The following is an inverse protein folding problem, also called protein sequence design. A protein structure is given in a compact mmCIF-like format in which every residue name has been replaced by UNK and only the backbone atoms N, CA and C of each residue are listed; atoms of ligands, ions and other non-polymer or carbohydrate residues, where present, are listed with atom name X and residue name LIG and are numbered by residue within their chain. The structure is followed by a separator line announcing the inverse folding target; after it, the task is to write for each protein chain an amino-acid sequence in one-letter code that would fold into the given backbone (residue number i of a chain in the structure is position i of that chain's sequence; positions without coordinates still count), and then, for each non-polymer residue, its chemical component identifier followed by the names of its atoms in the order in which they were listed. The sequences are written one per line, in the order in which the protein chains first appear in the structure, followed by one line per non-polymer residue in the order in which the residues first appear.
data_IF_361746361059
#
_entry.id   IF_361746361059
#
_cell.length_a   1.000
_cell.length_b   1.000
_cell.length_c   1.000
_cell.angle_alpha   90.00
_cell.angle_beta   90.00
_cell.angle_gamma   90.00
#
_symmetry.space_group_name_H-M   'P 1'
#
loop_
_entity.id
_entity.type
_entity.pdbx_description
1 polymer ?
#
# COMPACT_ATOMS: atom_id res chain seq x y z
N UNK A 1 6.78 -12.18 -4.12
CA UNK A 1 6.70 -11.09 -2.93
C UNK A 1 6.98 -9.03 -3.07
N UNK A 2 5.85 -8.57 -4.24
CA UNK A 2 5.96 -6.95 -4.25
C UNK A 2 6.35 -6.04 -2.90
N UNK A 3 6.86 -6.42 -2.04
CA UNK A 3 7.10 -5.86 -0.67
C UNK A 3 7.25 -4.22 -1.31
N UNK A 4 7.39 -4.13 -2.27
CA UNK A 4 7.85 -2.09 -2.99
C UNK A 4 6.35 -1.60 -3.00
N UNK A 5 5.09 -2.40 -3.45
CA UNK A 5 3.96 -1.62 -3.73
C UNK A 5 3.64 -1.02 -2.80
N UNK A 6 3.48 -0.84 -1.99
CA UNK A 6 3.14 0.06 -0.53
C UNK A 6 3.81 1.30 -0.70
N UNK A 7 5.08 1.05 -0.91
CA UNK A 7 6.26 2.39 -1.37
C UNK A 7 6.12 3.22 -2.62
N UNK A 8 5.84 2.33 -3.49
CA UNK A 8 5.29 3.30 -4.82
C UNK A 8 3.50 4.19 -4.54
N UNK A 9 2.93 3.02 -4.16
CA UNK A 9 1.92 3.99 -4.03
C UNK A 9 1.75 5.32 -3.17
N UNK A 10 2.40 4.86 -1.84
CA UNK A 10 3.22 6.29 -1.15
C UNK A 10 3.68 7.13 -2.18
N UNK A 11 4.57 7.12 -2.80
CA UNK A 11 5.19 7.99 -3.42
C UNK A 11 4.37 8.93 -4.46
N UNK A 12 3.27 8.05 -4.83
CA UNK A 12 2.62 8.52 -6.10
C UNK A 12 1.39 9.37 -5.14
N UNK A 13 1.15 9.13 -3.70
CA UNK A 13 0.36 10.14 -3.03
C UNK A 13 1.12 11.48 -2.67
N UNK A 14 2.46 11.22 -2.16
CA UNK A 14 3.52 12.25 -1.82
C UNK A 14 3.34 13.27 -3.16
N UNK A 15 3.69 12.82 -3.98
CA UNK A 15 3.68 13.39 -5.74
C UNK A 15 2.14 14.30 -6.04
N UNK A 16 1.46 13.37 -5.56
CA UNK A 16 0.07 13.92 -5.99
C UNK A 16 -0.57 15.19 -4.74
N UNK A 17 -0.18 14.85 -3.72
CA UNK A 17 -0.69 15.87 -2.41
C UNK A 17 0.57 17.35 -3.25
N UNK A 18 1.77 17.02 -3.21
CA UNK A 18 2.75 18.16 -3.86
C UNK A 18 2.36 18.97 -4.90
N UNK A 19 1.61 18.46 -5.56
CA UNK A 19 1.14 18.61 -7.37
C UNK A 19 -0.54 19.60 -6.74
N UNK A 20 -0.99 19.84 -5.40
CA UNK A 20 -2.26 20.13 -5.50
C UNK A 20 -3.33 19.54 -5.87
N UNK A 21 -3.19 18.30 -6.33
CA UNK A 21 -4.40 17.06 -6.97
C UNK A 21 -4.67 16.25 -5.90
N UNK A 22 -5.51 16.91 -5.03
CA UNK A 22 -5.85 16.24 -3.72
C UNK A 22 -6.66 14.96 -3.95
N UNK A 23 -7.40 15.37 -5.49
CA UNK A 23 -8.48 13.48 -5.82
C UNK A 23 -7.37 13.21 -6.14
N UNK A 24 -6.03 13.00 -6.71
CA UNK A 24 -5.58 11.87 -7.40
C UNK A 24 -4.84 11.25 -6.06
N UNK A 25 -4.80 11.80 -4.99
CA UNK A 25 -4.47 11.88 -3.96
C UNK A 25 -5.16 10.75 -3.14
N UNK A 26 -6.59 10.96 -2.78
CA UNK A 26 -7.05 10.32 -2.14
C UNK A 26 -7.22 8.80 -3.18
N UNK A 27 -7.46 8.67 -4.69
CA UNK A 27 -7.30 7.54 -4.87
C UNK A 27 -6.22 6.55 -4.89
N UNK A 28 -4.72 7.15 -4.87
CA UNK A 28 -3.80 6.45 -4.44
C UNK A 28 -4.10 5.62 -3.26
N UNK A 29 -4.66 6.58 -2.64
CA UNK A 29 -4.63 6.39 -0.83
C UNK A 29 -5.70 5.01 -0.73
N UNK A 30 -7.05 4.97 -1.62
CA UNK A 30 -7.71 3.92 -1.42
C UNK A 30 -7.24 2.69 -2.04
N UNK A 31 -6.49 2.71 -3.09
CA UNK A 31 -5.56 1.91 -4.03
C UNK A 31 -5.10 1.02 -2.75
N UNK A 32 -4.10 2.03 -2.19
CA UNK A 32 -3.15 1.24 -0.69
C UNK A 32 -3.74 0.42 0.40
N UNK A 33 -5.14 1.00 0.55
CA UNK A 33 -5.77 0.37 1.17
C UNK A 33 -6.18 -1.36 0.44
N UNK A 34 -6.58 -1.17 -0.89
CA UNK A 34 -6.90 -2.21 -1.53
C UNK A 34 -5.59 -3.69 -1.47
N UNK A 35 -4.47 -2.98 -1.78
CA UNK A 35 -3.39 -3.90 -1.88
C UNK A 35 -2.93 -4.10 0.02
N UNK A 36 -3.30 -3.28 0.87
CA UNK A 36 -3.01 -3.66 2.19
C UNK A 36 -4.00 -5.13 3.04
N UNK A 37 -5.44 -4.67 2.37
CA UNK A 37 -6.18 -6.28 2.49
C UNK A 37 -5.87 -7.26 1.76
N UNK A 38 -5.37 -7.10 0.37
CA UNK A 38 -5.02 -8.32 -0.46
C UNK A 38 -4.33 -8.78 0.25
N UNK A 39 -3.21 -8.33 0.50
CA UNK A 39 -2.00 -8.62 1.45
C UNK A 39 -2.05 -9.55 2.51
N UNK A 40 -2.79 -9.03 2.97
CA UNK A 40 -3.27 -9.34 4.26
C UNK A 40 -4.10 -10.07 4.26
N UNK A 41 -4.89 -10.70 3.21
CA UNK A 41 -5.51 -11.74 2.99
C UNK A 41 -4.50 -12.97 2.52
N UNK A 42 -3.50 -13.11 1.75
CA UNK A 42 -2.77 -13.69 1.25
C UNK A 42 -1.74 -14.34 2.32
N UNK A 43 -1.18 -13.17 3.24
CA UNK A 43 -0.34 -14.02 4.19
C UNK A 43 -0.55 -13.70 5.60
N UNK A 44 -2.04 -13.07 5.83
CA UNK A 44 -2.93 -14.23 7.39
C UNK A 44 -2.16 -15.27 7.82
N UNK A 45 -2.47 -16.37 6.41
CA UNK A 45 -2.62 -17.45 6.33
C UNK A 45 -1.39 -18.24 6.62
N UNK A 46 -0.44 -17.72 6.33
CA UNK A 46 1.18 -17.84 6.02
C UNK A 46 1.57 -17.69 8.21
N UNK A 47 2.15 -18.76 8.26
CA UNK A 47 2.38 -19.18 9.73
C UNK A 47 3.48 -18.33 9.40
N UNK A 48 3.62 -17.25 10.74
CA UNK A 48 4.69 -16.39 11.16
C UNK A 48 5.66 -17.33 11.67
N UNK A 49 6.70 -17.87 11.14
CA UNK A 49 7.79 -17.83 11.52
C UNK A 49 8.66 -17.90 12.15
N UNK A 50 7.81 -17.14 13.41
CA UNK A 50 8.95 -16.60 14.54
C UNK A 50 9.87 -18.00 14.94
N UNK A 51 11.21 -17.68 14.33
CA UNK A 51 12.27 -18.25 14.56
C UNK A 51 12.54 -18.00 15.72
N UNK A 52 11.98 -18.20 16.80
CA UNK A 52 12.65 -18.14 18.06
C UNK A 52 14.05 -18.85 18.37
#
# INVERSE_FOLDING_TARGET
MFMYLPFLIGCGIVFSTLTGKRKLAYLFWFSNLIVVLAWLKYHATDALLLSF
#
